data_IF_185647968676
#
_entry.id   IF_185647968676
#
_cell.length_a   1.000
_cell.length_b   1.000
_cell.length_c   1.000
_cell.angle_alpha   90.00
_cell.angle_beta   90.00
_cell.angle_gamma   90.00
#
_symmetry.space_group_name_H-M   'P 1'
#
loop_
_entity.id
_entity.type
_entity.pdbx_description
1 polymer ?
#
# COMPACT_ATOMS: atom_id res chain seq x y z
N UNK A 1 -38.97 -17.36 19.28
CA UNK A 1 -39.60 -16.71 18.02
C UNK A 1 -38.11 -15.56 17.68
N UNK A 2 -37.37 -16.11 17.32
CA UNK A 2 -35.63 -15.00 16.78
C UNK A 2 -36.67 -14.36 15.51
N UNK A 3 -36.15 -12.93 15.76
CA UNK A 3 -36.93 -12.04 15.58
C UNK A 3 -35.45 -11.97 13.73
N UNK A 4 -36.18 -12.15 12.94
CA UNK A 4 -35.03 -12.73 11.41
C UNK A 4 -34.93 -11.16 11.46
N UNK A 5 -33.77 -10.44 11.63
CA UNK A 5 -33.56 -9.01 11.20
C UNK A 5 -33.48 -9.31 10.27
N UNK A 6 -34.08 -8.69 9.03
CA UNK A 6 -34.59 -8.09 7.58
C UNK A 6 -33.26 -7.52 7.84
N UNK A 7 -32.00 -8.35 6.81
CA UNK A 7 -30.77 -7.60 5.85
C UNK A 7 -31.53 -6.29 5.40
N UNK A 8 -30.62 -5.44 5.27
CA UNK A 8 -30.91 -4.50 3.82
C UNK A 8 -29.82 -5.16 2.53
N UNK A 9 -30.94 -4.86 1.74
CA UNK A 9 -30.66 -5.55 -0.08
C UNK A 9 -29.24 -4.42 -0.04
N UNK A 10 -28.06 -4.71 0.86
CA UNK A 10 -26.66 -3.81 0.59
C UNK A 10 -25.71 -4.59 0.83
N UNK A 11 -24.53 -4.11 0.56
CA UNK A 11 -23.62 -5.42 0.63
C UNK A 11 -21.97 -4.27 0.41
N UNK A 12 -21.01 -4.21 0.97
CA UNK A 12 -19.30 -3.48 1.57
C UNK A 12 -18.56 -4.44 0.97
N UNK A 13 -18.23 -3.52 -0.26
CA UNK A 13 -16.56 -4.08 -0.26
C UNK A 13 -15.35 -2.93 0.03
N UNK A 14 -14.95 -3.10 1.17
CA UNK A 14 -13.96 -2.35 1.03
C UNK A 14 -12.68 -2.60 0.41
N UNK A 15 -11.99 -2.07 -0.35
CA UNK A 15 -10.45 -2.07 -1.28
C UNK A 15 -9.81 -1.31 -0.17
N UNK A 16 -8.58 -2.82 -0.45
CA UNK A 16 -7.47 -2.08 0.39
C UNK A 16 -6.32 -2.11 -0.44
N UNK A 17 -5.49 -1.60 -0.30
CA UNK A 17 -4.14 -1.20 -0.88
C UNK A 17 -3.19 -1.21 -0.03
N UNK A 18 -1.35 -1.85 -0.16
CA UNK A 18 -0.83 -1.37 0.88
C UNK A 18 -0.54 -0.09 1.19
N UNK A 19 -0.09 -0.56 3.01
CA UNK A 19 0.22 0.78 3.72
C UNK A 19 -0.88 0.89 4.97
N UNK A 20 -0.40 1.90 5.71
CA UNK A 20 -1.09 2.02 7.15
C UNK A 20 -2.28 2.59 7.15
N UNK A 21 -2.72 2.86 5.97
CA UNK A 21 -4.50 3.10 5.72
C UNK A 21 -5.43 2.15 5.59
N UNK A 22 -5.09 0.63 5.42
CA UNK A 22 -5.93 -0.42 5.21
C UNK A 22 -6.80 -0.80 6.33
N UNK A 23 -6.10 -0.68 7.87
CA UNK A 23 -6.92 -1.23 8.70
C UNK A 23 -8.07 -0.21 8.86
N UNK A 24 -7.26 1.55 8.76
CA UNK A 24 -8.43 2.00 8.97
C UNK A 24 -9.61 1.87 8.12
N UNK A 25 -9.53 1.52 6.90
CA UNK A 25 -10.65 1.34 5.62
C UNK A 25 -11.76 0.05 6.55
N UNK A 26 -10.88 -0.73 6.60
CA UNK A 26 -11.43 -1.83 6.86
C UNK A 26 -12.70 -1.86 8.27
N UNK A 27 -11.87 -1.23 9.18
CA UNK A 27 -12.81 -0.53 10.21
C UNK A 27 -13.69 0.28 10.16
N UNK A 28 -13.46 1.17 8.87
CA UNK A 28 -14.66 2.35 8.22
C UNK A 28 -15.53 1.72 7.88
N UNK A 29 -15.70 0.35 7.12
CA UNK A 29 -16.70 -0.15 6.14
C UNK A 29 -17.24 -1.57 7.17
N UNK A 30 -16.33 -1.85 7.81
CA UNK A 30 -17.40 -2.26 9.10
C UNK A 30 -18.23 -1.82 10.15
N UNK A 31 -18.04 -0.40 10.30
CA UNK A 31 -18.89 0.45 10.86
C UNK A 31 -19.94 0.28 10.41
N UNK A 32 -20.03 0.81 9.02
CA UNK A 32 -21.51 0.93 7.92
C UNK A 32 -22.22 -0.37 7.87
N UNK A 33 -21.10 -1.61 7.80
CA UNK A 33 -22.07 -2.44 7.51
C UNK A 33 -22.53 -3.20 8.81
N UNK A 34 -22.36 -2.69 9.85
CA UNK A 34 -22.43 -3.14 10.96
C UNK A 34 -24.55 -1.86 11.06
N UNK A 35 -23.96 -1.01 10.99
CA UNK A 35 -25.12 0.07 11.10
C UNK A 35 -26.40 -0.43 9.86
N UNK A 36 -26.09 -0.65 8.65
CA UNK A 36 -26.56 -1.12 7.44
C UNK A 36 -27.17 -3.05 7.43
N UNK A 37 -26.82 -3.36 8.66
CA UNK A 37 -26.92 -4.84 9.04
C UNK A 37 -26.65 -5.85 7.55
N UNK A 38 -25.81 -5.32 6.61
CA UNK A 38 -24.73 -5.60 5.79
C UNK A 38 -24.08 -6.71 5.48
N UNK A 39 -23.84 -7.46 4.77
CA UNK A 39 -22.39 -8.34 4.73
C UNK A 39 -21.37 -6.95 4.03
N UNK A 40 -20.29 -7.00 4.36
CA UNK A 40 -18.94 -6.76 4.80
C UNK A 40 -17.70 -7.80 3.34
N UNK A 41 -17.22 -7.07 2.90
CA UNK A 41 -16.10 -7.66 1.98
C UNK A 41 -15.14 -6.93 1.75
N UNK A 42 -13.79 -7.70 1.63
CA UNK A 42 -12.37 -6.72 1.70
C UNK A 42 -12.03 -7.68 0.94
N UNK A 43 -11.38 -6.70 0.25
CA UNK A 43 -10.27 -6.73 -1.57
C UNK A 43 -9.40 -6.62 -1.27
N UNK A 44 -7.95 -7.13 -1.52
CA UNK A 44 -6.78 -6.19 -2.00
C UNK A 44 -6.24 -7.37 -3.15
N UNK A 45 -6.07 -6.18 -4.31
CA UNK A 45 -5.44 -6.17 -5.94
C UNK A 45 -4.04 -6.54 -5.73
N UNK A 46 -3.54 -7.77 -5.56
CA UNK A 46 -1.95 -7.62 -6.13
C UNK A 46 -1.63 -7.33 -7.18
N UNK A 47 -0.70 -6.10 -7.81
CA UNK A 47 -0.18 -5.79 -9.14
C UNK A 47 1.30 -7.14 -9.42
N UNK A 48 1.34 -7.65 -8.71
CA UNK A 48 2.82 -8.82 -8.24
C UNK A 48 1.96 -9.93 -9.20
N UNK A 49 2.87 -11.28 -9.67
CA UNK A 49 2.62 -12.35 -9.82
C UNK A 49 2.86 -12.78 -8.66
N UNK A 50 1.98 -14.09 -8.05
CA UNK A 50 1.86 -14.44 -6.84
C UNK A 50 3.47 -15.54 -6.30
N UNK A 51 4.53 -15.67 -7.47
CA UNK A 51 5.79 -16.31 -7.39
C UNK A 51 6.85 -15.13 -6.82
N UNK A 52 6.26 -13.67 -6.84
CA UNK A 52 7.34 -12.61 -6.37
C UNK A 52 6.75 -12.25 -4.53
N UNK A 53 7.67 -12.97 -3.97
CA UNK A 53 7.60 -12.65 -2.63
C UNK A 53 8.13 -11.11 -2.05
N UNK A 54 7.01 -10.73 -1.62
CA UNK A 54 7.15 -9.31 -0.80
C UNK A 54 6.67 -9.68 0.53
N UNK A 55 7.59 -9.27 1.37
CA UNK A 55 7.92 -9.64 2.73
C UNK A 55 6.55 -8.41 3.47
N UNK A 56 7.24 -7.24 2.98
CA UNK A 56 6.30 -5.73 3.64
C UNK A 56 4.85 -6.22 3.12
N UNK A 57 4.30 -6.15 2.13
CA UNK A 57 2.99 -6.51 1.74
C UNK A 57 2.78 -7.75 2.25
N UNK A 58 3.25 -8.90 2.93
CA UNK A 58 2.32 -10.06 3.05
C UNK A 58 2.28 -9.34 4.56
N UNK A 59 3.11 -8.88 5.53
CA UNK A 59 2.96 -8.60 6.56
C UNK A 59 1.58 -7.61 6.96
N UNK A 60 0.92 -7.01 5.52
CA UNK A 60 0.20 -6.09 5.72
C UNK A 60 -0.88 -7.17 5.38
N UNK A 61 -1.18 -8.16 4.69
CA UNK A 61 -1.80 -8.68 4.51
C UNK A 61 -2.38 -10.01 5.45
N UNK A 62 -1.12 -10.50 6.55
CA UNK A 62 -2.09 -11.37 7.40
C UNK A 62 -2.44 -10.12 8.64
N UNK A 63 -1.96 -9.36 8.78
CA UNK A 63 -2.44 -8.01 10.08
C UNK A 63 -4.15 -7.72 9.58
N UNK A 64 -4.25 -7.63 8.05
CA UNK A 64 -5.70 -7.64 7.76
C UNK A 64 -6.35 -8.71 7.78
N UNK A 65 -6.18 -9.85 7.13
CA UNK A 65 -7.07 -11.30 7.64
C UNK A 65 -7.10 -11.26 8.94
N UNK A 66 -6.49 -11.28 9.87
CA UNK A 66 -6.76 -11.39 11.42
C UNK A 66 -7.60 -10.07 11.77
N UNK A 67 -7.69 -9.14 11.29
CA UNK A 67 -8.53 -8.03 11.90
C UNK A 67 -9.53 -8.48 10.46
N UNK A 68 -9.66 -8.66 9.69
CA UNK A 68 -11.43 -9.32 9.28
C UNK A 68 -11.88 -10.63 10.20
N UNK A 69 -11.06 -11.33 10.33
CA UNK A 69 -11.83 -12.08 11.42
C UNK A 69 -11.65 -12.28 12.70
N UNK A 70 -11.42 -10.89 13.51
CA UNK A 70 -12.19 -10.30 14.42
C UNK A 70 -12.83 -9.65 14.37
N UNK A 71 -13.47 -9.02 12.80
CA UNK A 71 -14.68 -8.13 12.76
C UNK A 71 -15.42 -9.15 12.64
N UNK A 72 -15.66 -10.29 12.61
CA UNK A 72 -16.38 -10.96 11.93
C UNK A 72 -16.64 -10.90 10.28
N UNK A 73 -15.56 -10.47 9.46
CA UNK A 73 -16.25 -9.59 7.75
C UNK A 73 -16.53 -11.23 6.82
N UNK A 74 -17.92 -10.89 6.31
CA UNK A 74 -18.16 -12.09 5.28
C UNK A 74 -17.04 -12.98 4.49
N UNK A 75 -15.84 -12.32 3.79
CA UNK A 75 -14.59 -12.71 2.62
C UNK A 75 -13.90 -11.89 2.53
N UNK A 76 -12.49 -11.96 3.23
CA UNK A 76 -11.44 -11.67 2.35
C UNK A 76 -11.05 -12.07 1.33
N UNK A 77 -11.16 -11.14 0.18
CA UNK A 77 -10.28 -11.41 -1.01
C UNK A 77 -8.69 -11.04 -1.60
N UNK A 78 -8.27 -12.14 -2.10
CA UNK A 78 -6.97 -11.35 -2.45
C UNK A 78 -7.20 -11.48 -4.36
N UNK A 79 -6.76 -10.99 -4.51
CA UNK A 79 -6.56 -11.23 -6.77
C UNK A 79 -5.27 -10.40 -7.17
N UNK A 80 -5.19 -11.66 -8.23
CA UNK A 80 -3.88 -10.82 -8.89
C UNK A 80 -4.58 -9.92 -10.06
N UNK A 81 -3.77 -9.00 -10.01
CA UNK A 81 -4.63 -8.17 -11.45
C UNK A 81 -4.45 -8.45 -12.72
N UNK A 82 -3.45 -10.14 -12.90
CA UNK A 82 -2.89 -10.53 -13.91
C UNK A 82 -2.71 -9.84 -15.71
N UNK A 83 -2.01 -8.14 -15.38
CA UNK A 83 -2.04 -7.40 -15.56
C UNK A 83 -2.84 -6.24 -16.48
N UNK A 84 -3.87 -6.49 -16.08
CA UNK A 84 -5.22 -5.90 -16.37
C UNK A 84 -5.04 -4.69 -15.04
N UNK A 85 -5.71 -3.66 -15.77
CA UNK A 85 -6.35 -3.05 -14.84
C UNK A 85 -7.00 -3.31 -13.64
N UNK A 86 -6.50 -2.53 -12.23
CA UNK A 86 -7.06 -2.89 -11.17
C UNK A 86 -8.57 -2.96 -11.06
N UNK A 87 -9.11 -1.63 -11.56
CA UNK A 87 -10.19 -1.55 -11.46
C UNK A 87 -11.05 -2.45 -12.25
N UNK A 88 -10.68 -2.95 -13.40
CA UNK A 88 -11.37 -4.13 -13.77
C UNK A 88 -11.80 -5.32 -13.10
N UNK A 89 -10.64 -5.93 -12.18
CA UNK A 89 -10.74 -6.25 -11.18
C UNK A 89 -11.80 -6.12 -9.83
N UNK A 90 -11.76 -4.66 -9.69
CA UNK A 90 -12.40 -4.71 -8.85
C UNK A 90 -14.26 -4.41 -9.21
N UNK A 91 -14.71 -4.26 -10.47
CA UNK A 91 -15.75 -4.46 -11.66
C UNK A 91 -16.33 -5.99 -11.14
N UNK A 92 -15.37 -6.95 -11.31
CA UNK A 92 -15.97 -8.42 -11.66
C UNK A 92 -15.93 -8.90 -10.18
N UNK A 93 -15.31 -8.82 -9.44
CA UNK A 93 -15.32 -8.70 -7.86
C UNK A 93 -16.84 -7.89 -7.44
N UNK A 94 -16.86 -7.27 -7.94
CA UNK A 94 -18.07 -6.27 -7.39
C UNK A 94 -19.51 -7.23 -7.99
N UNK A 95 -19.63 -7.36 -9.54
CA UNK A 95 -20.63 -8.11 -9.89
C UNK A 95 -20.76 -9.57 -9.36
N UNK A 96 -19.65 -10.11 -9.31
CA UNK A 96 -19.53 -11.83 -8.51
C UNK A 96 -19.99 -11.51 -6.97
N UNK A 97 -20.28 -10.87 -6.35
CA UNK A 97 -20.66 -10.80 -4.87
C UNK A 97 -21.63 -9.71 -4.61
N UNK A 98 -22.56 -9.06 -6.02
CA UNK A 98 -23.39 -8.39 -6.17
C UNK A 98 -23.21 -7.08 -4.85
N UNK A 99 -22.27 -6.23 -5.07
CA UNK A 99 -22.11 -5.34 -3.95
C UNK A 99 -22.49 -4.45 -4.64
N UNK A 100 -23.09 -3.39 -3.99
CA UNK A 100 -23.72 -2.01 -3.76
C UNK A 100 -23.39 -0.88 -3.30
N UNK A 101 -22.48 -0.96 -2.56
CA UNK A 101 -21.19 -0.02 -2.35
C UNK A 101 -19.96 -0.27 -2.09
N UNK A 102 -18.91 0.87 -2.33
CA UNK A 102 -17.49 0.63 -2.57
C UNK A 102 -16.65 1.43 -2.00
N UNK A 103 -15.87 1.20 -0.36
CA UNK A 103 -15.05 2.50 0.31
C UNK A 103 -14.05 1.88 -0.31
N UNK A 104 -13.17 3.15 -0.56
CA UNK A 104 -11.40 2.78 -1.08
C UNK A 104 -10.99 4.27 -0.17
N UNK A 105 -9.95 4.35 0.03
CA UNK A 105 -8.97 5.36 0.32
C UNK A 105 -8.77 6.31 -1.30
N UNK A 106 -8.66 7.28 -0.47
CA UNK A 106 -7.74 8.89 -1.45
C UNK A 106 -6.69 7.90 -1.90
N UNK A 107 -6.31 7.86 -3.41
CA UNK A 107 -5.07 7.37 -3.70
C UNK A 107 -4.24 9.17 -3.85
N UNK A 108 -2.93 8.84 -3.14
CA UNK A 108 -1.48 9.93 -3.74
C UNK A 108 -1.54 9.67 -4.48
N UNK A 109 -2.33 9.95 -5.84
CA UNK A 109 -1.98 9.90 -7.31
C UNK A 109 -1.07 11.63 -7.49
N UNK A 110 0.02 10.93 -8.42
CA UNK A 110 0.98 12.66 -8.68
C UNK A 110 0.06 13.48 -9.48
N UNK A 111 0.02 14.69 -9.01
CA UNK A 111 -0.70 15.65 -10.30
C UNK A 111 -0.22 15.42 -12.10
N UNK A 112 0.38 14.56 -12.16
CA UNK A 112 0.97 14.06 -13.68
C UNK A 112 0.30 12.73 -13.97
N UNK A 113 0.24 11.98 -12.90
CA UNK A 113 -0.76 10.84 -13.41
C UNK A 113 -1.68 11.11 -13.42
N UNK A 114 -2.63 11.92 -12.35
CA UNK A 114 -4.10 12.82 -12.64
C UNK A 114 -3.90 13.49 -13.90
N UNK A 115 -3.30 14.43 -14.67
CA UNK A 115 -3.50 14.34 -16.07
C UNK A 115 -3.34 13.55 -16.74
N UNK A 116 -2.72 12.76 -16.91
CA UNK A 116 -1.97 11.56 -17.89
C UNK A 116 -2.91 10.67 -18.19
N UNK A 117 -3.50 10.04 -16.94
CA UNK A 117 -4.41 8.43 -16.95
C UNK A 117 -5.39 9.31 -16.46
N UNK A 118 -6.19 10.20 -16.18
CA UNK A 118 -7.30 10.59 -15.39
C UNK A 118 -7.30 10.02 -13.72
N UNK A 119 -7.77 10.27 -13.03
CA UNK A 119 -8.54 10.24 -11.57
C UNK A 119 -8.78 8.32 -11.95
N UNK A 120 -8.35 7.88 -11.03
CA UNK A 120 -8.33 6.37 -10.84
C UNK A 120 -9.97 6.00 -10.88
N UNK A 121 -10.38 7.26 -9.56
CA UNK A 121 -11.92 7.17 -9.51
C UNK A 121 -13.12 7.78 -10.70
N UNK A 122 -12.72 7.94 -11.62
CA UNK A 122 -13.51 8.61 -12.22
C UNK A 122 -13.30 7.01 -13.72
N UNK A 123 -12.49 6.52 -13.98
CA UNK A 123 -12.22 4.76 -14.21
C UNK A 123 -12.78 4.16 -13.66
N UNK A 124 -12.71 4.45 -12.12
CA UNK A 124 -14.21 3.34 -11.44
C UNK A 124 -15.53 3.79 -11.97
N UNK A 125 -15.90 4.89 -11.22
CA UNK A 125 -17.11 5.20 -11.77
C UNK A 125 -17.55 5.40 -13.59
N UNK A 126 -16.69 5.20 -13.92
CA UNK A 126 -17.00 4.58 -15.76
C UNK A 126 -17.21 3.11 -15.31
N UNK A 127 -16.09 2.54 -15.11
CA UNK A 127 -16.52 0.75 -15.25
C UNK A 127 -17.78 0.14 -14.51
N UNK A 128 -17.86 0.85 -12.90
CA UNK A 128 -18.71 0.15 -12.24
C UNK A 128 -19.64 1.26 -11.73
N UNK A 129 -21.02 1.63 -12.90
CA UNK A 129 -21.94 2.75 -12.63
C UNK A 129 -23.19 2.05 -11.68
N UNK A 130 -22.77 0.99 -11.53
CA UNK A 130 -24.18 0.36 -10.68
C UNK A 130 -24.01 0.28 -9.22
N UNK A 131 -23.00 0.64 -8.79
CA UNK A 131 -22.32 1.15 -7.15
C UNK A 131 -22.09 2.32 -6.41
N UNK A 132 -22.18 2.80 -5.46
CA UNK A 132 -21.92 3.76 -4.79
C UNK A 132 -20.39 3.52 -4.45
N UNK A 133 -20.01 4.83 -4.56
CA UNK A 133 -18.67 4.99 -4.01
C UNK A 133 -18.23 6.08 -3.03
N UNK A 134 -17.48 5.39 -1.75
CA UNK A 134 -17.08 6.07 -0.13
C UNK A 134 -15.90 6.66 -0.73
N UNK A 135 -14.87 7.45 -0.82
CA UNK A 135 -13.67 7.90 -1.01
C UNK A 135 -13.58 8.27 0.64
N UNK A 136 -13.02 7.65 0.99
CA UNK A 136 -12.25 8.43 2.24
C UNK A 136 -11.00 8.99 2.76
N UNK A 137 -10.87 9.97 2.76
CA UNK A 137 -9.52 10.44 2.86
C UNK A 137 -8.57 9.99 3.65
N UNK A 138 -7.15 10.02 3.22
CA UNK A 138 -5.89 9.30 3.67
C UNK A 138 -5.87 10.41 5.16
N UNK A 139 -5.62 9.88 5.93
CA UNK A 139 -5.38 10.32 7.52
C UNK A 139 -3.91 10.70 7.64
N UNK A 140 -3.35 12.04 6.61
CA UNK A 140 -1.98 11.81 6.34
C UNK A 140 -1.36 12.56 8.23
N UNK A 141 -2.28 12.34 8.92
CA UNK A 141 -1.14 11.98 9.99
C UNK A 141 -1.12 10.59 10.75
N UNK A 142 -1.57 9.22 10.03
CA UNK A 142 -1.11 7.80 10.12
C UNK A 142 -0.16 7.94 8.80
N UNK A 143 0.21 8.69 8.10
CA UNK A 143 1.18 8.09 7.23
C UNK A 143 2.32 7.82 8.36
N UNK A 144 2.84 6.72 8.51
CA UNK A 144 4.26 6.32 9.12
C UNK A 144 5.22 7.15 8.02
N UNK A 145 5.84 8.02 9.70
CA UNK A 145 7.03 9.00 8.94
C UNK A 145 7.76 9.12 7.67
N UNK A 146 7.33 7.26 7.20
CA UNK A 146 8.18 7.17 5.85
C UNK A 146 7.05 7.59 4.71
N UNK A 147 5.82 7.29 4.51
CA UNK A 147 5.63 7.42 3.03
C UNK A 147 4.44 8.54 2.50
N UNK A 148 4.92 9.70 3.68
CA UNK A 148 4.13 11.21 3.12
C UNK A 148 5.46 12.07 2.95
N UNK A 149 7.08 11.45 3.65
CA UNK A 149 7.78 12.97 3.34
C UNK A 149 8.74 12.59 1.97
N UNK A 150 8.38 10.81 1.52
CA UNK A 150 9.50 10.53 0.16
C UNK A 150 8.87 10.35 -0.67
N UNK A 151 9.48 10.23 -1.34
CA UNK A 151 9.00 9.91 -3.48
C UNK A 151 8.91 8.48 -3.20
N UNK A 152 8.46 8.01 -4.72
CA UNK A 152 8.56 6.45 -4.99
C UNK A 152 9.85 5.97 -5.33
N UNK A 153 10.45 4.95 -4.07
CA UNK A 153 11.73 4.37 -4.23
C UNK A 153 11.96 3.76 -5.71
N UNK A 154 12.84 4.37 -5.72
CA UNK A 154 14.18 4.04 -6.99
C UNK A 154 15.29 2.75 -6.73
N UNK A 155 15.70 2.29 -7.48
CA UNK A 155 17.27 1.47 -7.19
C UNK A 155 18.11 2.06 -7.47
N UNK A 156 18.70 1.87 -6.63
CA UNK A 156 20.43 2.68 -6.24
C UNK A 156 21.26 1.98 -5.41
N UNK A 157 22.12 2.49 -5.25
CA UNK A 157 23.69 1.56 -4.88
C UNK A 157 24.75 2.75 -4.07
N UNK A 158 24.99 2.14 -3.18
CA UNK A 158 25.81 2.54 -2.30
C UNK A 158 27.41 2.42 -2.73
N UNK A 159 27.97 3.27 -2.83
CA UNK A 159 29.72 3.11 -3.18
C UNK A 159 30.43 3.76 -1.71
N UNK A 160 31.61 2.91 -1.77
CA UNK A 160 32.33 3.48 -0.84
C UNK A 160 32.87 4.86 -1.40
N UNK A 161 33.05 5.90 -0.37
CA UNK A 161 33.33 7.49 -0.77
C UNK A 161 34.16 7.73 0.83
N UNK A 162 35.30 7.93 0.38
CA UNK A 162 36.43 8.10 1.61
C UNK A 162 36.27 7.08 2.78
N UNK A 163 35.82 7.73 4.01
CA UNK A 163 35.34 7.08 5.03
C UNK A 163 34.07 6.53 5.50
N UNK A 164 32.86 6.88 4.30
CA UNK A 164 31.90 6.76 4.66
C UNK A 164 31.36 5.77 3.06
N UNK A 165 29.88 5.94 2.86
CA UNK A 165 29.27 5.70 1.65
C UNK A 165 28.52 7.18 0.84
N UNK A 166 28.35 6.98 -0.75
CA UNK A 166 27.47 8.07 -1.30
C UNK A 166 26.24 6.90 -1.59
N UNK A 167 25.22 7.49 -1.97
CA UNK A 167 24.28 6.96 -3.39
C UNK A 167 24.38 7.74 -4.37
N UNK A 168 24.33 6.09 -5.31
CA UNK A 168 24.30 6.00 -6.94
C UNK A 168 23.23 5.44 -7.26
N UNK A 169 23.07 6.15 -8.96
CA UNK A 169 21.89 5.49 -9.15
C UNK A 169 22.34 4.90 -10.30
N UNK A 170 23.39 4.84 -10.47
CA UNK A 170 24.18 3.78 -11.71
C UNK A 170 25.00 2.74 -10.90
N UNK A 171 24.66 1.39 -10.97
CA UNK A 171 25.54 0.07 -10.97
C UNK A 171 26.79 0.35 -11.75
N UNK A 172 28.02 0.42 -10.22
CA UNK A 172 29.34 0.55 -10.98
C UNK A 172 30.30 -0.52 -10.17
N UNK A 173 31.03 -0.21 -10.56
CA UNK A 173 32.04 -1.66 -10.04
C UNK A 173 32.25 -1.72 -8.47
N UNK A 174 32.39 -0.49 -7.77
CA UNK A 174 32.28 0.19 -6.60
C UNK A 174 31.42 -0.25 -5.67
N UNK A 175 30.27 -0.55 -6.28
CA UNK A 175 28.89 -0.83 -5.75
C UNK A 175 29.26 -1.72 -4.33
N UNK A 176 29.14 -1.74 -3.26
CA UNK A 176 29.11 -2.48 -1.97
C UNK A 176 27.86 -2.67 -2.10
N UNK A 177 26.49 -1.81 -1.69
CA UNK A 177 25.33 -2.40 -1.52
C UNK A 177 24.13 -1.97 -2.80
N UNK A 178 23.30 -3.00 -3.12
CA UNK A 178 22.26 -2.38 -3.86
C UNK A 178 20.87 -2.23 -2.83
N UNK A 179 19.82 -1.41 -3.36
CA UNK A 179 19.11 -1.59 -2.82
C UNK A 179 17.81 -0.32 -3.24
N UNK A 180 16.38 -0.21 -2.31
CA UNK A 180 15.82 1.12 -2.77
C UNK A 180 16.01 2.48 -1.75
N UNK A 181 16.34 3.52 -2.92
CA UNK A 181 15.96 4.77 -2.33
C UNK A 181 14.80 5.78 -2.25
N UNK A 182 14.21 6.06 -1.29
CA UNK A 182 13.10 6.95 -1.00
C UNK A 182 14.10 8.28 -0.82
N UNK A 183 13.31 9.40 -1.80
CA UNK A 183 14.08 10.32 -1.76
C UNK A 183 12.96 10.95 -0.94
N UNK A 184 13.61 12.05 0.00
CA UNK A 184 12.56 12.97 0.30
C UNK A 184 11.59 14.17 -0.04
N UNK A 185 10.57 14.25 -0.45
CA UNK A 185 9.67 15.51 -0.89
C UNK A 185 10.06 16.84 -0.60
N UNK A 186 10.21 17.51 -1.22
CA UNK A 186 10.69 18.76 -1.31
C UNK A 186 11.77 18.77 -0.89
N UNK A 187 13.34 18.45 -1.31
CA UNK A 187 14.21 18.81 -1.24
C UNK A 187 14.97 18.78 -2.36
N UNK A 188 15.86 19.48 -3.04
CA UNK A 188 16.70 19.70 -4.23
C UNK A 188 17.95 18.62 -3.98
N UNK A 189 18.68 18.26 -2.82
CA UNK A 189 19.20 17.33 -2.64
C UNK A 189 19.06 15.89 -2.44
N UNK A 190 19.47 14.67 -2.69
CA UNK A 190 19.43 13.25 -2.51
C UNK A 190 18.96 13.15 -1.22
N UNK A 191 18.35 13.89 -0.35
CA UNK A 191 18.21 13.24 1.01
C UNK A 191 17.07 12.34 1.27
N UNK A 192 17.27 11.32 2.04
CA UNK A 192 16.51 10.36 2.40
C UNK A 192 16.56 8.81 2.63
N UNK A 193 16.20 8.37 2.53
CA UNK A 193 16.12 6.67 2.95
C UNK A 193 16.73 5.61 2.15
N UNK A 194 17.51 4.99 2.56
CA UNK A 194 17.57 3.63 1.81
C UNK A 194 17.92 2.53 2.28
N UNK A 195 16.81 1.67 1.69
CA UNK A 195 17.01 0.44 2.14
C UNK A 195 17.00 -0.71 1.64
N UNK A 196 18.12 -1.70 2.38
CA UNK A 196 18.73 -2.77 1.31
C UNK A 196 19.23 -3.93 2.25
N UNK A 197 19.40 -5.15 1.49
CA UNK A 197 19.54 -6.12 2.20
C UNK A 197 20.87 -6.67 2.56
N UNK A 198 21.34 -6.71 3.68
CA UNK A 198 22.94 -7.01 4.17
C UNK A 198 22.67 -8.63 5.23
N UNK A 199 23.25 -9.85 5.07
CA UNK A 199 23.57 -10.84 5.46
C UNK A 199 22.41 -11.27 5.49
N UNK A 200 20.87 -11.00 4.65
CA UNK A 200 19.61 -11.84 4.74
C UNK A 200 18.62 -10.41 5.68
N UNK A 201 19.37 -9.74 6.27
CA UNK A 201 18.69 -8.61 6.98
C UNK A 201 18.32 -7.33 6.28
N UNK A 202 16.82 -6.78 6.57
CA UNK A 202 16.71 -5.72 6.05
C UNK A 202 17.12 -4.48 6.86
N UNK A 203 18.36 -3.82 6.02
CA UNK A 203 19.00 -2.17 6.93
C UNK A 203 18.58 -1.59 6.25
N UNK A 204 18.24 -0.43 6.58
CA UNK A 204 18.19 0.97 6.50
C UNK A 204 19.17 2.19 6.99
N UNK A 205 20.17 3.31 5.92
CA UNK A 205 20.47 4.10 6.28
C UNK A 205 20.01 5.39 5.77
N UNK A 206 19.96 6.45 6.30
CA UNK A 206 19.73 7.79 6.83
C UNK A 206 20.50 8.82 5.45
N UNK A 207 20.70 9.36 4.23
CA UNK A 207 21.07 10.07 3.08
C UNK A 207 20.91 11.41 3.37
N UNK A 208 21.89 11.91 3.22
CA UNK A 208 21.81 13.84 3.35
C UNK A 208 23.09 14.09 2.13
N UNK A 209 22.20 14.58 1.31
CA UNK A 209 23.67 15.23 0.43
C UNK A 209 24.15 14.03 -0.17
N UNK A 210 23.56 13.44 -0.54
CA UNK A 210 24.12 11.94 -1.17
C UNK A 210 25.06 10.95 -0.08
N UNK A 211 25.38 11.63 0.95
CA UNK A 211 26.11 10.52 1.73
C UNK A 211 25.03 9.71 2.76
N UNK A 212 25.97 9.03 3.34
CA UNK A 212 25.27 8.26 4.55
C UNK A 212 25.59 8.84 5.58
N UNK A 213 24.78 9.59 6.40
CA UNK A 213 24.61 10.57 7.44
C UNK A 213 25.58 9.78 8.50
N UNK A 214 24.92 8.57 9.08
CA UNK A 214 25.94 7.58 10.05
C UNK A 214 26.28 6.10 9.45
N UNK A 215 27.27 5.96 9.02
CA UNK A 215 28.24 4.32 8.61
C UNK A 215 27.71 3.40 10.21
N UNK A 216 27.78 4.03 11.30
CA UNK A 216 27.79 2.75 12.26
C UNK A 216 26.52 2.04 12.26
N UNK A 217 25.33 2.28 11.57
CA UNK A 217 24.40 1.74 11.40
C UNK A 217 24.78 0.49 10.84
N UNK A 218 25.19 0.24 9.86
CA UNK A 218 25.53 -0.89 8.83
C UNK A 218 25.76 -2.83 10.04
N UNK A 219 25.66 -1.96 11.31
CA UNK A 219 25.24 -3.42 12.34
C UNK A 219 23.73 -3.16 12.20
N UNK A 220 23.14 -4.09 12.20
CA UNK A 220 21.55 -4.57 11.37
C UNK A 220 21.36 -4.50 13.24
N UNK A 221 20.15 -4.14 13.87
CA UNK A 221 20.07 -4.37 15.14
C UNK A 221 19.25 -5.60 15.12
N UNK A 222 19.74 -6.63 15.49
CA UNK A 222 19.37 -7.52 16.08
C UNK A 222 17.76 -7.50 16.43
N UNK A 223 16.96 -7.78 15.97
CA UNK A 223 15.71 -7.70 16.66
C UNK A 223 15.35 -8.64 17.78
N UNK A 224 15.25 -8.49 18.96
CA UNK A 224 15.10 -9.67 19.84
C UNK A 224 13.45 -9.42 19.96
#
# INVERSE_FOLDING_TARGET
MGKVKGRMDESILVCVYYGPNGERLIRRGHKMASIMDCPLYILTVDPLPYDEFDAEKSEYVERWKELAEELDVETFIIRDNEKRPSAKVIKEVAHNFNITQIIIGQTAQSRWEEITKGSFMNVLLREIPFVDFHVVSVDRSIKDEIDGMFEKGVRAYLVEDGDGFRINFTLSKEARYEGIFFKEIGTDFNNGIFKFMSNNKMCQVHITDDLVTDPSIFHCKTAQ
#
